data_IF_431180871564
#
_entry.id   IF_431180871564
#
_cell.length_a   1.000
_cell.length_b   1.000
_cell.length_c   1.000
_cell.angle_alpha   90.00
_cell.angle_beta   90.00
_cell.angle_gamma   90.00
#
_symmetry.space_group_name_H-M   'P 1'
#
loop_
_entity.id
_entity.type
_entity.pdbx_description
1 polymer ?
#
# COMPACT_ATOMS: atom_id res chain seq x y z
N UNK A 1 10.43 -7.65 -5.66
CA UNK A 1 8.62 -8.08 -5.25
C UNK A 1 9.01 -9.35 -4.69
N UNK A 2 8.15 -9.21 -3.49
CA UNK A 2 8.03 -10.15 -2.62
C UNK A 2 6.79 -11.22 -2.55
N UNK A 3 6.73 -12.51 -2.45
CA UNK A 3 5.67 -13.23 -1.85
C UNK A 3 4.27 -12.33 -1.07
N UNK A 4 2.77 -12.74 -1.38
CA UNK A 4 2.21 -12.41 -0.30
C UNK A 4 1.67 -12.78 1.19
N UNK A 5 3.48 -13.27 1.38
CA UNK A 5 3.74 -13.32 2.80
C UNK A 5 4.61 -12.95 3.43
N UNK A 6 5.32 -12.67 2.59
CA UNK A 6 6.72 -11.48 2.92
C UNK A 6 6.98 -10.66 3.69
N UNK A 7 7.78 -10.71 4.84
CA UNK A 7 7.74 -9.31 5.80
C UNK A 7 8.01 -8.10 5.50
N UNK A 8 7.16 -7.46 5.98
CA UNK A 8 7.81 -5.80 6.10
C UNK A 8 8.80 -5.11 7.27
N UNK A 9 8.90 -4.11 6.65
CA UNK A 9 10.33 -3.50 7.49
C UNK A 9 10.02 -1.82 8.44
N UNK A 10 9.98 -2.30 9.85
CA UNK A 10 9.52 -0.91 10.46
C UNK A 10 11.31 -0.75 11.13
N UNK A 11 11.14 0.71 10.88
CA UNK A 11 12.50 1.47 11.01
C UNK A 11 13.13 1.12 12.53
N UNK A 12 14.05 1.26 13.28
CA UNK A 12 13.95 1.10 14.62
C UNK A 12 14.95 2.36 15.56
N UNK A 13 15.12 3.56 14.36
CA UNK A 13 14.59 4.53 14.85
C UNK A 13 13.15 5.57 14.60
N UNK A 14 12.00 5.03 14.50
CA UNK A 14 10.79 5.83 14.07
C UNK A 14 10.33 5.43 15.33
N UNK A 15 9.20 6.15 15.65
CA UNK A 15 8.33 5.64 16.77
C UNK A 15 6.87 5.71 16.16
N UNK A 16 6.80 5.97 15.09
CA UNK A 16 5.24 6.03 14.68
C UNK A 16 5.69 5.24 12.85
N UNK A 17 5.42 3.82 13.25
CA UNK A 17 5.06 3.37 11.72
C UNK A 17 3.60 2.73 11.46
N UNK A 18 3.49 2.71 10.47
CA UNK A 18 2.07 2.36 9.82
C UNK A 18 1.67 1.82 8.72
N UNK A 19 1.17 0.65 8.27
CA UNK A 19 1.27 0.12 7.43
C UNK A 19 -0.43 0.89 6.51
N UNK A 20 -0.08 1.37 4.96
CA UNK A 20 -0.76 2.11 4.03
C UNK A 20 -1.77 0.99 3.32
N UNK A 21 -2.52 0.54 3.44
CA UNK A 21 -3.45 -0.54 2.38
C UNK A 21 -3.83 0.36 1.14
N UNK A 22 -3.72 0.25 0.06
CA UNK A 22 -3.58 0.67 -1.17
C UNK A 22 -3.74 -0.10 -2.43
N UNK A 23 -5.09 0.40 -3.08
CA UNK A 23 -4.95 -0.21 -4.61
C UNK A 23 -3.50 0.35 -5.46
N UNK A 24 -3.21 -0.69 -6.03
CA UNK A 24 -2.25 -0.90 -6.88
C UNK A 24 -2.54 -0.72 -8.64
N UNK A 25 -2.40 -0.20 -9.45
CA UNK A 25 -2.23 -0.80 -10.85
C UNK A 25 -1.44 -0.77 -11.23
N UNK A 26 -0.95 -1.66 -12.34
CA UNK A 26 -0.27 -2.29 -12.90
C UNK A 26 -0.21 -1.59 -14.49
N UNK A 27 0.89 -1.08 -15.51
CA UNK A 27 0.51 -0.60 -16.33
C UNK A 27 1.14 -1.65 -17.85
N UNK A 28 1.00 -1.02 -19.01
CA UNK A 28 1.76 -1.73 -20.39
C UNK A 28 1.45 -0.66 -21.26
N UNK A 29 2.83 -0.05 -21.90
CA UNK A 29 2.35 0.83 -23.11
C UNK A 29 1.41 2.09 -22.40
N UNK A 30 2.05 2.33 -21.56
CA UNK A 30 1.50 3.08 -20.60
C UNK A 30 -0.20 3.32 -20.49
N UNK A 31 -0.90 2.37 -20.55
CA UNK A 31 -2.62 1.93 -20.27
C UNK A 31 -2.42 0.99 -18.80
N UNK A 32 -3.65 1.11 -18.20
CA UNK A 32 -3.69 0.41 -17.04
C UNK A 32 -3.98 -1.44 -17.15
N UNK A 33 -3.53 -2.49 -17.38
CA UNK A 33 -3.54 -4.19 -17.87
C UNK A 33 -3.73 -4.93 -16.51
N UNK A 34 -3.75 -4.12 -14.91
CA UNK A 34 -4.49 -5.10 -14.07
C UNK A 34 -4.08 -4.29 -12.38
N UNK A 35 -4.74 -4.86 -11.72
CA UNK A 35 -5.08 -4.18 -10.39
C UNK A 35 -4.51 -5.19 -9.31
N UNK A 36 -3.67 -4.86 -7.90
CA UNK A 36 -3.17 -5.16 -6.88
C UNK A 36 -3.53 -5.08 -5.77
N UNK A 37 -3.28 -5.66 -4.71
CA UNK A 37 -3.26 -5.01 -3.47
C UNK A 37 -1.81 -4.64 -3.08
N UNK A 38 -1.88 -3.43 -2.56
CA UNK A 38 -0.27 -2.84 -2.12
C UNK A 38 -0.02 -2.44 -0.43
N UNK A 39 0.85 -2.23 0.15
CA UNK A 39 1.05 -2.14 1.34
C UNK A 39 2.46 -1.15 1.31
N UNK A 40 2.01 0.63 1.60
CA UNK A 40 3.13 1.61 1.65
C UNK A 40 3.52 1.46 3.00
N UNK A 41 4.52 1.22 3.60
CA UNK A 41 5.11 1.17 5.28
C UNK A 41 5.45 2.44 5.21
N UNK A 42 5.01 3.17 6.15
CA UNK A 42 5.54 4.38 6.46
C UNK A 42 5.65 4.67 8.05
N UNK A 43 7.33 5.23 7.86
CA UNK A 43 7.76 5.68 9.39
C UNK A 43 7.60 7.30 9.43
N UNK A 44 5.82 7.36 9.56
CA UNK A 44 5.57 8.50 9.98
C UNK A 44 6.12 9.75 10.57
N UNK A 45 6.47 9.28 12.15
CA UNK A 45 7.46 10.23 12.94
C UNK A 45 8.85 10.77 12.22
N UNK A 46 9.50 10.20 10.96
CA UNK A 46 10.27 10.60 10.00
C UNK A 46 9.84 11.16 9.14
N UNK A 47 8.80 10.95 8.35
CA UNK A 47 8.12 11.57 7.13
C UNK A 47 7.76 13.21 7.90
N UNK A 48 7.07 13.31 8.68
CA UNK A 48 6.34 14.41 9.24
C UNK A 48 7.84 15.46 9.79
N UNK A 49 8.92 14.92 9.81
CA UNK A 49 10.09 15.98 10.01
C UNK A 49 10.54 16.11 9.25
N UNK A 50 10.93 15.75 7.94
CA UNK A 50 11.36 15.82 6.91
C UNK A 50 11.05 16.13 5.58
N UNK A 51 10.01 17.85 5.97
CA UNK A 51 9.04 17.95 4.95
C UNK A 51 9.65 18.23 3.04
N UNK A 52 11.27 18.02 3.30
CA UNK A 52 11.75 18.52 2.27
C UNK A 52 12.35 17.38 1.40
N UNK A 53 12.48 16.09 1.73
CA UNK A 53 13.56 15.05 1.17
C UNK A 53 12.61 14.04 1.25
N UNK A 54 11.38 14.24 0.22
CA UNK A 54 10.91 12.95 0.00
C UNK A 54 10.86 11.25 -0.05
N UNK A 55 12.23 11.32 -0.33
CA UNK A 55 13.23 10.21 -0.39
C UNK A 55 13.27 9.88 0.59
N UNK A 56 14.03 10.00 1.98
CA UNK A 56 14.80 9.51 2.90
C UNK A 56 14.17 8.50 3.91
N UNK A 57 13.21 8.89 4.33
CA UNK A 57 11.79 8.23 5.24
C UNK A 57 10.89 6.95 3.78
N UNK A 58 11.69 6.84 3.05
CA UNK A 58 10.79 5.59 1.49
C UNK A 58 11.58 5.19 1.08
N UNK A 59 13.22 4.87 2.01
CA UNK A 59 13.98 3.86 0.95
C UNK A 59 14.30 3.18 1.91
N UNK A 60 13.73 1.88 2.95
CA UNK A 60 14.31 1.07 3.11
C UNK A 60 14.14 -0.61 2.85
N UNK A 61 14.82 -1.39 2.86
CA UNK A 61 14.67 -2.71 2.67
C UNK A 61 13.44 -3.45 3.08
N UNK A 62 12.63 -4.11 2.55
CA UNK A 62 10.88 -4.40 2.92
C UNK A 62 10.24 -3.09 3.25
N UNK A 63 10.34 -2.10 2.38
CA UNK A 63 9.50 -0.85 2.34
C UNK A 63 7.84 -1.41 2.05
N UNK A 64 8.54 -1.79 0.73
CA UNK A 64 6.84 -1.71 -0.27
C UNK A 64 6.84 -3.43 -0.67
N UNK A 65 5.60 -3.93 -0.32
CA UNK A 65 4.83 -5.13 -0.84
C UNK A 65 3.75 -5.10 -1.82
N UNK A 66 3.85 -5.47 -2.89
CA UNK A 66 3.05 -5.51 -3.95
C UNK A 66 2.72 -7.29 -4.18
N UNK A 67 1.77 -7.32 -4.17
CA UNK A 67 1.74 -8.78 -4.55
C UNK A 67 1.97 -9.09 -6.12
N UNK A 68 2.36 -9.94 -6.28
CA UNK A 68 3.27 -10.51 -7.67
C UNK A 68 1.69 -11.07 -8.88
N UNK A 69 0.41 -10.90 -8.05
CA UNK A 69 -0.52 -11.23 -8.50
C UNK A 69 -1.71 -10.11 -8.89
N UNK A 70 -1.74 -9.73 -10.17
CA UNK A 70 -2.78 -8.43 -10.06
C UNK A 70 -4.14 -9.21 -10.79
N UNK A 71 -5.16 -8.70 -10.75
CA UNK A 71 -6.27 -8.95 -11.18
C UNK A 71 -6.78 -8.31 -12.38
N UNK A 72 -7.16 -8.83 -13.57
CA UNK A 72 -7.51 -7.81 -15.10
C UNK A 72 -8.69 -7.16 -14.42
N UNK A 73 -8.55 -5.91 -15.42
CA UNK A 73 -9.67 -4.68 -15.32
C UNK A 73 -11.03 -5.39 -15.63
N UNK A 74 -11.20 -6.33 -16.62
CA UNK A 74 -12.65 -6.65 -16.67
C UNK A 74 -13.10 -7.66 -14.95
N UNK A 75 -12.46 -8.27 -14.46
CA UNK A 75 -12.49 -8.79 -13.03
C UNK A 75 -12.89 -7.69 -12.48
N UNK A 76 -12.37 -6.51 -12.11
CA UNK A 76 -12.42 -5.56 -11.28
C UNK A 76 -13.42 -4.41 -11.55
N UNK A 77 -14.15 -4.31 -12.71
CA UNK A 77 -14.73 -4.00 -13.19
C UNK A 77 -14.56 -2.28 -13.12
N UNK A 78 -15.59 -1.55 -12.30
CA UNK A 78 -15.09 -0.23 -11.15
C UNK A 78 -14.00 -0.14 -10.30
N UNK A 79 -12.52 0.22 -10.66
CA UNK A 79 -11.96 0.28 -9.48
C UNK A 79 -12.34 1.13 -8.40
N UNK A 80 -13.04 2.00 -8.83
CA UNK A 80 -13.86 3.53 -7.67
C UNK A 80 -14.90 2.92 -6.55
N UNK A 81 -14.94 1.33 -6.89
CA UNK A 81 -15.73 1.11 -6.03
C UNK A 81 -15.52 -0.42 -5.14
N UNK A 82 -14.53 -0.40 -4.43
CA UNK A 82 -13.72 -1.45 -4.04
C UNK A 82 -13.71 -1.09 -2.49
N UNK A 83 -14.16 -2.45 -1.89
CA UNK A 83 -13.65 -2.64 0.09
C UNK A 83 -12.80 -2.27 -0.01
N UNK A 84 -12.16 -2.00 1.27
CA UNK A 84 -10.66 -1.52 1.42
C UNK A 84 -10.43 -2.49 2.84
N UNK A 85 -9.85 -3.30 4.00
CA UNK A 85 -9.93 -3.73 4.61
C UNK A 85 -8.37 -3.98 5.08
N UNK A 86 -8.29 -3.09 6.62
CA UNK A 86 -6.84 -3.52 7.22
C UNK A 86 -7.03 -3.58 8.06
N UNK A 87 -6.98 -5.17 8.81
CA UNK A 87 -6.22 -5.79 10.11
C UNK A 87 -4.97 -5.90 10.66
N UNK A 88 -4.88 -5.84 11.60
CA UNK A 88 -3.40 -5.95 12.73
C UNK A 88 -3.61 -6.42 13.47
N UNK A 89 -3.12 -7.83 13.52
CA UNK A 89 -2.51 -8.77 14.79
C UNK A 89 -1.38 -8.53 15.69
N UNK A 90 -1.87 -8.63 16.49
CA UNK A 90 -0.81 -8.51 18.10
C UNK A 90 -0.79 -9.73 18.43
N UNK A 91 0.43 -10.43 18.80
CA UNK A 91 0.20 -11.91 19.71
C UNK A 91 -1.31 -12.73 19.26
N UNK A 92 -1.57 -12.73 18.25
CA UNK A 92 -2.60 -13.33 17.38
C UNK A 92 -4.04 -12.83 18.18
N UNK A 93 -4.39 -11.34 18.48
CA UNK A 93 -5.23 -10.82 19.12
C UNK A 93 -5.44 -9.49 18.04
N UNK A 94 -6.38 -9.01 17.41
CA UNK A 94 -6.82 -8.16 16.47
C UNK A 94 -6.21 -6.88 17.70
N UNK A 95 -5.27 -6.23 17.27
CA UNK A 95 -4.76 -4.70 17.67
C UNK A 95 -5.54 -3.76 16.78
N UNK A 96 -5.51 -3.43 15.62
CA UNK A 96 -6.15 -2.73 14.76
C UNK A 96 -7.09 -3.32 13.57
N UNK A 97 -8.48 -2.09 13.54
CA UNK A 97 -9.01 -3.03 12.47
C UNK A 97 -9.69 -1.12 11.82
N UNK A 98 -9.36 -1.22 10.33
CA UNK A 98 -9.63 0.16 9.63
C UNK A 98 -10.47 -0.27 8.07
N UNK A 99 -11.54 0.43 8.08
CA UNK A 99 -12.40 0.07 6.28
C UNK A 99 -12.00 1.94 5.67
N UNK A 100 -12.08 1.19 4.32
CA UNK A 100 -12.10 2.13 3.28
C UNK A 100 -12.97 1.52 2.61
N UNK A 101 -13.51 2.40 1.48
CA UNK A 101 -13.28 2.41 0.39
C UNK A 101 -12.56 3.06 -0.74
N UNK A 102 -12.51 2.48 -2.20
CA UNK A 102 -12.00 3.51 -3.37
C UNK A 102 -12.64 4.37 -3.86
N UNK A 103 -14.04 4.69 -3.48
CA UNK A 103 -15.45 5.75 -3.87
C UNK A 103 -14.70 6.88 -3.77
N UNK A 104 -14.10 6.69 -2.57
CA UNK A 104 -13.03 8.08 -1.20
C UNK A 104 -11.83 8.55 -2.38
N UNK A 105 -11.72 7.93 -2.96
CA UNK A 105 -10.06 8.57 -3.97
C UNK A 105 -10.78 9.61 -4.77
N UNK A 106 -9.94 11.04 -4.76
CA UNK A 106 -10.25 12.20 -4.72
C UNK A 106 -10.17 11.71 -6.46
N UNK A 107 -8.87 11.68 -6.34
CA UNK A 107 -8.54 11.10 -7.91
C UNK A 107 -8.15 9.89 -8.11
N UNK A 108 -9.11 9.21 -9.58
CA UNK A 108 -9.10 8.09 -9.67
C UNK A 108 -7.66 7.60 -10.63
N UNK A 109 -8.12 6.32 -10.90
CA UNK A 109 -6.96 5.67 -11.72
C UNK A 109 -6.76 6.37 -12.79
N UNK A 110 -7.56 6.81 -13.76
CA UNK A 110 -7.67 7.46 -15.13
C UNK A 110 -7.04 8.76 -14.89
N UNK A 111 -7.21 9.73 -14.08
CA UNK A 111 -6.41 10.62 -13.32
C UNK A 111 -5.09 10.41 -13.49
N UNK A 112 -4.88 9.54 -12.67
CA UNK A 112 -3.60 9.30 -12.28
C UNK A 112 -2.43 8.35 -13.17
N UNK A 113 -3.27 8.02 -14.12
CA UNK A 113 -1.98 7.68 -15.68
C UNK A 113 -2.23 8.41 -15.93
N UNK A 114 -3.22 9.54 -16.17
CA UNK A 114 -2.78 10.62 -17.46
C UNK A 114 -1.95 11.47 -16.99
N UNK A 115 -1.59 11.84 -15.64
CA UNK A 115 -0.77 12.34 -14.92
C UNK A 115 0.61 11.96 -15.53
N UNK A 116 1.06 10.21 -14.94
CA UNK A 116 2.30 9.30 -15.02
C UNK A 116 2.73 9.90 -16.18
N UNK A 117 1.80 9.54 -17.70
CA UNK A 117 2.57 8.83 -19.11
C UNK A 117 2.90 10.59 -19.76
N UNK A 118 2.29 11.90 -18.94
CA UNK A 118 2.73 13.37 -19.66
C UNK A 118 3.96 13.56 -19.42
N UNK A 119 4.73 13.69 -20.55
CA UNK A 119 6.04 13.86 -20.67
C UNK A 119 6.91 12.89 -20.22
N UNK A 120 6.70 11.61 -19.83
CA UNK A 120 7.43 10.95 -19.27
C UNK A 120 7.09 9.31 -19.38
N UNK A 121 8.12 8.79 -20.11
CA UNK A 121 8.11 7.48 -20.31
C UNK A 121 8.38 6.17 -19.32
N UNK A 122 7.58 5.45 -19.15
CA UNK A 122 7.26 4.87 -18.26
C UNK A 122 7.99 3.73 -18.47
N UNK A 123 8.13 2.29 -17.87
CA UNK A 123 8.38 1.10 -18.41
C UNK A 123 7.35 0.56 -18.66
N UNK A 124 7.48 -0.92 -19.18
CA UNK A 124 6.54 -1.46 -19.05
C UNK A 124 6.56 -2.42 -17.48
N UNK A 125 5.12 -2.89 -17.10
CA UNK A 125 5.10 -3.58 -16.01
C UNK A 125 5.28 -1.96 -14.76
N UNK A 126 5.14 -1.26 -14.41
CA UNK A 126 5.10 0.08 -13.81
C UNK A 126 3.73 -0.30 -13.06
N UNK A 127 4.55 -0.33 -11.29
CA UNK A 127 2.92 -0.72 -10.98
C UNK A 127 3.29 0.90 -9.82
N UNK A 128 2.26 1.61 -9.93
CA UNK A 128 1.25 2.32 -9.01
C UNK A 128 0.24 3.08 -8.18
N UNK A 129 1.16 3.03 -6.80
CA UNK A 129 -0.13 3.23 -5.71
C UNK A 129 -0.71 4.26 -5.86
N UNK A 130 -1.64 4.02 -5.14
CA UNK A 130 -3.12 5.18 -5.52
C UNK A 130 -3.53 6.14 -4.21
N UNK A 131 -2.61 5.87 -2.95
CA UNK A 131 -2.85 6.34 -2.26
C UNK A 131 -3.77 5.33 -0.66
N UNK A 132 -4.02 6.14 0.32
CA UNK A 132 -4.59 5.21 1.45
C UNK A 132 -5.51 5.66 1.74
N UNK A 133 -6.61 5.35 1.90
CA UNK A 133 -8.42 5.48 2.78
C UNK A 133 -8.30 5.58 4.41
N UNK A 134 -7.46 4.27 4.66
CA UNK A 134 -7.40 3.61 6.57
C UNK A 134 -5.84 3.98 6.83
N UNK A 135 -5.59 4.81 8.09
CA UNK A 135 -4.64 4.63 8.98
C UNK A 135 -4.98 4.92 10.13
N UNK A 136 -4.10 3.95 10.50
CA UNK A 136 -4.08 3.89 12.35
C UNK A 136 -3.94 5.27 12.99
N UNK A 137 -4.27 5.80 14.04
CA UNK A 137 -4.16 7.20 14.52
C UNK A 137 -3.03 7.07 15.68
N UNK A 138 -2.27 8.07 15.70
CA UNK A 138 -0.97 8.42 16.25
C UNK A 138 -0.52 7.43 17.49
N UNK A 139 -1.31 7.49 18.32
CA UNK A 139 -1.09 6.64 18.97
C UNK A 139 -1.21 4.91 19.44
N UNK A 140 -1.07 4.63 18.02
CA UNK A 140 -0.89 3.22 17.43
C UNK A 140 0.52 3.19 16.65
N UNK A 141 1.69 2.03 16.90
CA UNK A 141 2.56 1.94 16.18
C UNK A 141 2.65 0.78 15.62
N UNK A 142 2.95 -0.05 14.64
CA UNK A 142 3.27 -1.72 14.70
C UNK A 142 4.40 -2.10 15.73
N UNK A 143 4.83 -3.22 15.68
CA UNK A 143 5.87 -3.47 16.71
C UNK A 143 6.26 -4.73 15.48
N UNK A 144 7.46 -5.54 15.99
CA UNK A 144 7.88 -6.39 15.62
C UNK A 144 7.09 -7.65 16.09
N UNK A 145 6.96 -8.41 14.77
CA UNK A 145 5.74 -9.33 15.04
C UNK A 145 4.45 -9.19 15.35
N UNK A 146 4.13 -8.02 14.80
CA UNK A 146 2.67 -7.87 14.20
C UNK A 146 2.17 -8.92 12.95
N UNK A 147 1.15 -9.25 12.64
CA UNK A 147 0.60 -9.67 11.65
C UNK A 147 -0.61 -8.66 10.51
N UNK A 148 -0.23 -7.83 9.56
CA UNK A 148 -1.11 -7.02 8.73
C UNK A 148 -1.53 -7.63 7.94
N UNK A 149 -3.31 -7.79 7.53
CA UNK A 149 -4.18 -8.07 6.83
C UNK A 149 -4.52 -7.01 6.17
N UNK A 150 -4.39 -6.80 4.61
CA UNK A 150 -5.16 -5.69 4.03
C UNK A 150 -5.63 -6.94 2.73
N UNK A 151 -7.39 -6.56 2.71
CA UNK A 151 -7.56 -6.67 1.55
C UNK A 151 -9.05 -5.94 1.15
N UNK A 152 -8.90 -5.83 -0.39
CA UNK A 152 -9.36 -5.11 -1.23
C UNK A 152 -10.12 -6.66 -2.11
N UNK A 153 -11.31 -5.81 -2.03
CA UNK A 153 -12.19 -6.45 -2.73
C UNK A 153 -12.39 -6.67 -4.14
N UNK A 154 -12.74 -8.11 -4.97
CA UNK A 154 -12.25 -8.80 -6.20
C UNK A 154 -10.70 -8.91 -6.41
N UNK A 155 -9.35 -8.53 -5.12
CA UNK A 155 -8.55 -8.97 -5.74
C UNK A 155 -7.69 -9.60 -4.49
N UNK A 156 -8.38 -9.65 -3.67
CA UNK A 156 -7.92 -10.85 -2.39
C UNK A 156 -7.10 -10.16 -1.38
N UNK A 157 -6.45 -10.79 -0.43
CA UNK A 157 -5.95 -10.72 0.36
C UNK A 157 -4.30 -10.53 0.21
N UNK A 158 -3.49 -9.62 1.30
CA UNK A 158 -1.99 -8.95 1.01
C UNK A 158 -1.87 -9.83 2.51
N UNK A 159 -0.81 -10.42 3.07
CA UNK A 159 -0.87 -10.82 4.66
C UNK A 159 0.85 -10.70 4.69
N UNK A 160 1.30 -9.61 5.81
CA UNK A 160 2.55 -9.36 6.08
C UNK A 160 2.93 -9.75 7.72
N UNK A 161 4.00 -9.55 7.90
CA UNK A 161 4.70 -10.10 9.26
C UNK A 161 5.97 -9.03 9.04
N UNK A 162 5.76 -8.18 10.51
CA UNK A 162 6.57 -6.68 10.72
C UNK A 162 7.87 -7.38 11.19
N UNK A 163 8.98 -6.76 10.94
CA UNK A 163 10.76 -7.00 11.20
C UNK A 163 11.04 -5.60 11.36
N UNK A 164 11.80 -5.85 12.47
CA UNK A 164 12.72 -4.37 12.56
C UNK A 164 13.57 -4.14 11.48
N UNK A 165 14.26 -3.22 10.75
CA UNK A 165 14.77 -2.88 9.77
C UNK A 165 15.65 -1.73 10.16
#
# INVERSE_FOLDING_TARGET
>A
MQPPFGDVGIRGDSDWDVPQPELVFITHGGQIVGYTAGNDMSSRSIEGKIHFIFRRPRFMTNLLLLVLLWVSPETVGDPQQLGVQLIIERDGKQAFVGEANTSGMKRDCSYLIDWLVRHNLIPDGTAVMTGTGTIPPPEFTLAAGDVIHITIEKIGRLTNTVVVV
#
